data_IF_433054636748
#
_entry.id   IF_433054636748
#
_cell.length_a   1.000
_cell.length_b   1.000
_cell.length_c   1.000
_cell.angle_alpha   90.00
_cell.angle_beta   90.00
_cell.angle_gamma   90.00
#
_symmetry.space_group_name_H-M   'P 1'
#
loop_
_entity.id
_entity.type
_entity.pdbx_description
1 polymer ?
#
# COMPACT_ATOMS: atom_id res chain seq x y z
N UNK A 1 28.52 -8.70 12.62
CA UNK A 1 28.51 -7.73 12.83
C UNK A 1 28.40 -6.96 11.09
N UNK A 2 28.88 -7.70 9.84
CA UNK A 2 28.64 -6.93 8.43
C UNK A 2 27.22 -7.05 7.95
N UNK A 3 26.37 -8.18 8.55
CA UNK A 3 25.05 -8.43 7.89
C UNK A 3 24.21 -7.30 8.10
N UNK A 4 24.28 -6.84 9.28
CA UNK A 4 23.02 -5.61 9.81
C UNK A 4 23.30 -4.51 8.70
N UNK A 5 24.48 -4.01 8.46
CA UNK A 5 24.33 -3.23 7.66
C UNK A 5 23.90 -3.21 6.30
N UNK A 6 23.77 -4.10 5.41
CA UNK A 6 23.36 -4.92 4.41
C UNK A 6 21.67 -4.82 3.99
N UNK A 7 21.24 -4.91 5.66
CA UNK A 7 19.71 -4.79 5.32
C UNK A 7 19.11 -3.49 5.87
N UNK A 8 19.89 -2.73 6.59
CA UNK A 8 19.50 -1.37 6.48
C UNK A 8 19.69 -0.51 5.36
N UNK A 9 20.72 -0.51 4.44
CA UNK A 9 20.98 0.04 3.48
C UNK A 9 19.78 -0.09 1.93
N UNK A 10 19.08 -1.60 2.58
CA UNK A 10 17.82 -1.10 1.14
C UNK A 10 16.55 -0.61 1.64
N UNK A 11 16.89 0.01 2.51
CA UNK A 11 15.16 1.04 4.01
C UNK A 11 15.82 1.85 4.06
N UNK A 12 17.31 2.42 3.20
CA UNK A 12 17.17 3.68 3.52
C UNK A 12 16.21 4.72 2.79
N UNK A 13 15.46 4.51 2.69
CA UNK A 13 14.28 5.86 1.90
C UNK A 13 12.77 5.24 3.05
N UNK A 14 12.98 4.09 3.82
CA UNK A 14 11.67 3.87 4.01
C UNK A 14 11.98 4.64 5.44
N UNK A 15 11.22 5.83 5.61
CA UNK A 15 10.71 6.18 6.74
C UNK A 15 10.08 5.99 8.43
N UNK A 16 11.08 4.91 9.03
CA UNK A 16 10.52 4.32 10.27
C UNK A 16 10.20 4.98 11.08
N UNK A 17 9.81 6.11 11.20
CA UNK A 17 8.99 7.22 11.95
C UNK A 17 7.66 7.42 11.26
N UNK A 18 6.87 6.55 9.97
CA UNK A 18 5.96 6.74 9.59
C UNK A 18 5.47 4.98 10.62
N UNK A 19 6.34 4.24 10.34
CA UNK A 19 5.98 2.90 11.10
C UNK A 19 5.32 2.51 12.40
N UNK A 20 6.22 4.05 13.27
CA UNK A 20 6.28 4.05 14.80
C UNK A 20 4.68 5.12 14.82
N UNK A 21 4.18 5.98 14.12
CA UNK A 21 3.01 6.59 14.18
C UNK A 21 1.59 5.71 14.42
N UNK A 22 1.92 4.30 13.35
CA UNK A 22 0.87 3.58 13.36
C UNK A 22 0.45 3.06 14.48
N UNK A 23 -0.91 3.19 15.51
CA UNK A 23 -1.34 3.03 16.55
C UNK A 23 -2.03 1.45 16.46
N UNK A 24 -1.58 0.87 14.84
CA UNK A 24 -1.95 -0.53 15.13
C UNK A 24 -0.62 -1.19 15.35
N UNK A 25 -0.60 -2.67 15.38
CA UNK A 25 0.37 -3.31 15.49
C UNK A 25 1.08 -3.37 14.24
N UNK A 26 1.94 -2.84 14.01
CA UNK A 26 2.96 -2.87 12.59
C UNK A 26 4.18 -3.43 13.06
N UNK A 27 5.05 -4.81 11.68
CA UNK A 27 5.90 -4.71 11.81
C UNK A 27 6.83 -4.61 10.10
N UNK A 28 7.55 -4.57 9.17
CA UNK A 28 8.72 -4.60 8.57
C UNK A 28 9.54 -5.57 8.46
N UNK A 29 9.18 -6.36 7.18
CA UNK A 29 10.12 -7.33 6.76
C UNK A 29 10.99 -7.00 5.42
N UNK A 30 11.83 -7.90 5.70
CA UNK A 30 13.02 -7.57 4.19
C UNK A 30 12.51 -8.87 3.27
N UNK A 31 12.47 -8.92 1.79
CA UNK A 31 12.32 -9.59 0.92
C UNK A 31 12.42 -11.30 1.19
N UNK A 32 13.32 -11.45 2.56
CA UNK A 32 13.79 -12.60 2.91
C UNK A 32 13.18 -13.19 3.78
N UNK A 33 11.64 -12.20 4.09
CA UNK A 33 10.79 -12.46 5.65
C UNK A 33 11.97 -12.15 6.59
N UNK A 34 13.28 -11.31 6.74
CA UNK A 34 13.20 -10.83 8.35
C UNK A 34 12.50 -9.93 8.84
N UNK A 35 12.49 -10.06 10.32
CA UNK A 35 12.18 -8.55 10.67
C UNK A 35 13.50 -7.57 10.42
N UNK A 36 12.81 -6.33 10.14
CA UNK A 36 13.47 -5.21 10.17
C UNK A 36 13.35 -4.23 11.28
N UNK A 37 12.14 -3.59 11.43
CA UNK A 37 11.83 -3.34 12.40
C UNK A 37 10.00 -3.93 13.11
N UNK A 38 9.60 -3.33 14.18
CA UNK A 38 8.01 -3.44 14.70
C UNK A 38 7.96 -2.17 15.28
N UNK A 39 7.00 -1.82 15.44
CA UNK A 39 6.34 -0.34 16.15
C UNK A 39 5.93 -0.90 17.66
N UNK A 40 5.76 0.08 18.84
CA UNK A 40 5.17 0.05 20.01
C UNK A 40 4.19 -0.68 20.25
N UNK A 41 3.58 -0.48 18.92
CA UNK A 41 1.76 -0.84 19.05
C UNK A 41 2.10 -2.72 18.83
N UNK A 42 3.06 -3.36 18.18
CA UNK A 42 3.31 -4.48 17.60
C UNK A 42 4.02 -5.16 19.18
N UNK A 43 4.86 -4.46 19.60
CA UNK A 43 5.73 -5.02 21.01
C UNK A 43 4.54 -5.15 21.94
N UNK A 44 3.57 -4.31 22.21
CA UNK A 44 2.87 -4.31 23.38
C UNK A 44 1.65 -5.77 22.82
N UNK A 45 1.28 -5.66 21.87
CA UNK A 45 0.32 -6.65 21.04
C UNK A 45 0.48 -8.24 21.40
N UNK A 46 2.15 -8.38 21.15
CA UNK A 46 2.51 -9.58 21.16
C UNK A 46 3.47 -10.21 22.37
N UNK A 47 3.86 -8.84 23.03
CA UNK A 47 5.00 -8.63 24.58
C UNK A 47 6.05 -9.11 24.13
N UNK A 48 6.21 -9.36 22.84
CA UNK A 48 8.37 -9.26 22.39
C UNK A 48 8.78 -7.84 21.73
N UNK A 49 10.05 -7.61 22.53
CA UNK A 49 10.56 -6.30 22.30
C UNK A 49 11.05 -6.66 20.29
N UNK A 50 10.90 -5.45 19.95
CA UNK A 50 11.49 -5.07 18.47
C UNK A 50 13.47 -5.40 18.32
N UNK A 51 14.00 -5.45 19.03
CA UNK A 51 15.20 -5.65 19.41
C UNK A 51 15.52 -7.28 19.39
N UNK A 52 14.53 -8.16 20.15
CA UNK A 52 14.49 -9.66 19.90
C UNK A 52 14.11 -10.21 18.88
N UNK A 53 13.63 -9.36 18.00
CA UNK A 53 12.58 -9.47 16.36
C UNK A 53 13.99 -9.30 15.10
N UNK A 54 14.41 -8.50 15.56
CA UNK A 54 15.26 -7.73 14.45
C UNK A 54 16.45 -8.65 14.01
N UNK A 55 16.43 -8.92 12.36
CA UNK A 55 16.92 -10.30 11.74
C UNK A 55 16.04 -11.55 11.92
N UNK A 56 15.73 -12.07 12.77
CA UNK A 56 14.60 -13.15 12.60
C UNK A 56 13.77 -13.53 11.80
N UNK A 57 14.06 -14.43 11.39
CA UNK A 57 12.31 -14.93 10.25
C UNK A 57 11.27 -14.85 10.94
N UNK A 58 10.03 -14.31 9.98
CA UNK A 58 8.58 -14.00 10.96
C UNK A 58 8.36 -15.50 10.80
N UNK A 59 8.27 -16.61 10.71
CA UNK A 59 7.46 -17.88 10.98
C UNK A 59 8.27 -17.84 12.00
N UNK A 60 8.86 -17.71 13.00
CA UNK A 60 9.63 -18.31 14.19
C UNK A 60 8.27 -18.27 15.06
N UNK A 61 7.71 -16.92 15.80
CA UNK A 61 6.82 -17.03 16.32
C UNK A 61 5.51 -17.76 15.76
N UNK A 62 5.21 -18.28 14.57
CA UNK A 62 3.96 -18.83 13.88
C UNK A 62 4.13 -20.27 14.47
N UNK A 63 3.01 -20.48 14.79
CA UNK A 63 2.72 -22.30 14.77
C UNK A 63 3.18 -22.75 13.77
N UNK A 64 3.85 -24.12 14.23
CA UNK A 64 3.75 -25.01 13.09
C UNK A 64 2.70 -25.11 11.61
N UNK A 65 1.23 -25.06 12.24
CA UNK A 65 0.61 -25.68 11.39
C UNK A 65 -0.18 -23.75 10.67
N UNK A 66 0.23 -22.56 10.81
CA UNK A 66 -0.04 -21.49 10.17
C UNK A 66 1.00 -21.08 9.13
N UNK A 67 2.44 -22.05 9.36
CA UNK A 67 3.65 -21.67 8.70
C UNK A 67 3.39 -21.47 7.36
N UNK A 68 2.72 -22.74 6.66
CA UNK A 68 2.36 -22.92 5.37
C UNK A 68 1.64 -21.78 4.63
N UNK A 69 0.54 -21.56 5.05
CA UNK A 69 -0.08 -20.42 4.70
C UNK A 69 0.31 -18.94 5.06
N UNK A 70 1.06 -18.84 5.68
CA UNK A 70 1.71 -17.03 6.10
C UNK A 70 2.72 -17.31 5.06
N UNK A 71 3.82 -18.40 4.87
CA UNK A 71 4.59 -18.20 4.13
C UNK A 71 3.89 -18.30 2.66
N UNK A 72 2.84 -18.83 1.68
CA UNK A 72 2.10 -18.43 0.96
C UNK A 72 1.65 -16.82 0.57
N UNK A 73 1.33 -16.22 1.74
CA UNK A 73 0.89 -15.12 1.84
C UNK A 73 1.70 -14.45 1.43
N UNK A 74 2.85 -14.33 2.27
CA UNK A 74 4.22 -13.19 2.09
C UNK A 74 5.16 -13.34 0.55
N UNK A 75 5.39 -14.76 0.27
CA UNK A 75 5.67 -15.01 -1.26
C UNK A 75 4.75 -14.09 -2.29
N UNK A 76 3.33 -14.36 -2.08
CA UNK A 76 2.50 -13.69 -3.07
C UNK A 76 2.76 -12.10 -2.75
N UNK A 77 3.05 -11.61 -1.73
CA UNK A 77 3.58 -10.12 -1.64
C UNK A 77 4.94 -9.57 -2.05
N UNK A 78 5.69 -10.57 -2.12
CA UNK A 78 6.89 -10.68 -2.90
C UNK A 78 7.19 -10.38 -4.05
N UNK A 79 6.77 -11.94 -4.53
CA UNK A 79 6.47 -12.14 -6.01
C UNK A 79 6.20 -11.73 -6.92
N UNK A 80 4.98 -11.09 -6.23
CA UNK A 80 4.28 -10.89 -7.47
C UNK A 80 3.73 -9.46 -6.90
N UNK A 81 4.01 -8.63 -6.08
CA UNK A 81 3.68 -7.25 -5.79
C UNK A 81 2.42 -6.91 -5.17
N UNK A 82 1.73 -8.15 -5.03
CA UNK A 82 0.07 -8.31 -4.45
C UNK A 82 0.00 -8.59 -2.84
N UNK A 83 -1.00 -7.13 -2.22
CA UNK A 83 -1.45 -7.05 -1.11
C UNK A 83 -2.08 -8.40 -0.64
N UNK A 84 -1.97 -8.86 -0.09
CA UNK A 84 -2.41 -10.23 0.94
C UNK A 84 -3.44 -9.73 2.64
N UNK A 85 -4.30 -10.61 2.52
CA UNK A 85 -5.32 -9.99 3.52
C UNK A 85 -5.99 -11.67 4.19
N UNK A 86 -5.60 -11.80 5.49
CA UNK A 86 -5.61 -13.51 5.57
C UNK A 86 -5.78 -13.21 7.27
N UNK A 87 -6.81 -14.01 8.33
CA UNK A 87 -6.65 -14.82 9.19
C UNK A 87 -5.52 -15.64 9.77
N UNK A 88 -4.50 -15.48 10.49
CA UNK A 88 -3.95 -16.55 11.19
C UNK A 88 -3.67 -16.49 12.99
N UNK A 89 -2.74 -17.01 13.12
CA UNK A 89 -2.82 -17.16 14.68
C UNK A 89 -1.15 -17.03 15.04
N UNK A 90 -0.81 -16.06 16.13
CA UNK A 90 0.47 -16.38 16.19
C UNK A 90 0.65 -16.58 17.90
N UNK A 91 2.07 -16.72 18.51
CA UNK A 91 2.28 -17.20 19.71
C UNK A 91 2.83 -15.77 20.69
N UNK A 92 2.18 -15.71 21.41
CA UNK A 92 2.58 -14.32 22.31
C UNK A 92 3.96 -14.74 23.74
N UNK A 93 4.51 -13.55 24.04
CA UNK A 93 5.62 -14.09 24.82
C UNK A 93 5.83 -14.48 26.12
N UNK A 94 4.27 -14.44 26.16
CA UNK A 94 3.65 -15.35 26.94
C UNK A 94 2.90 -16.92 27.14
N UNK A 95 3.34 -17.60 25.76
CA UNK A 95 2.93 -18.52 25.47
C UNK A 95 1.48 -18.41 24.55
N UNK A 96 0.30 -17.32 24.66
CA UNK A 96 -0.85 -17.75 24.72
C UNK A 96 -1.12 -17.38 22.88
N UNK A 97 -1.84 -18.44 22.29
CA UNK A 97 -2.25 -18.47 20.94
C UNK A 97 -3.23 -17.13 20.88
N UNK A 98 -2.76 -16.16 19.24
CA UNK A 98 -3.65 -14.86 18.94
C UNK A 98 -4.21 -14.91 18.11
N UNK A 99 -5.53 -15.01 17.85
CA UNK A 99 -5.81 -14.88 16.74
C UNK A 99 -5.45 -13.78 16.17
N UNK A 100 -5.43 -13.35 14.58
CA UNK A 100 -5.14 -12.01 14.12
C UNK A 100 -5.46 -12.17 12.82
N UNK A 101 -5.86 -10.86 12.10
CA UNK A 101 -6.01 -10.44 10.94
C UNK A 101 -5.00 -10.03 10.59
N UNK A 102 -4.10 -10.75 9.30
CA UNK A 102 -3.13 -10.01 8.93
C UNK A 102 -3.03 -9.20 7.77
N UNK A 103 -2.32 -8.06 7.54
CA UNK A 103 -2.18 -7.45 5.93
C UNK A 103 -0.96 -7.88 5.68
N UNK A 104 -0.55 -8.11 4.30
CA UNK A 104 1.26 -7.73 3.39
C UNK A 104 0.98 -6.99 2.81
N UNK A 105 1.81 -6.27 2.81
CA UNK A 105 1.75 -4.92 2.26
C UNK A 105 3.06 -4.55 1.52
N UNK A 106 3.33 -5.07 -0.05
CA UNK A 106 4.71 -5.01 -0.10
C UNK A 106 4.93 -3.57 -0.65
N UNK A 107 6.25 -2.86 -0.14
CA UNK A 107 6.95 -1.96 -0.26
C UNK A 107 7.79 -2.11 -1.34
N UNK A 108 8.07 -0.59 -2.11
CA UNK A 108 8.44 -0.54 -3.53
C UNK A 108 9.46 0.67 -3.33
N UNK A 109 10.83 0.09 -3.85
CA UNK A 109 11.37 1.80 -4.19
C UNK A 109 11.54 1.50 -5.87
N UNK A 110 10.77 2.03 -6.25
CA UNK A 110 10.73 2.54 -8.32
C UNK A 110 10.05 1.36 -8.20
N UNK A 111 10.51 0.34 -9.34
CA UNK A 111 9.69 -0.91 -9.95
C UNK A 111 10.44 -2.46 -8.62
N UNK A 112 11.15 -2.28 -8.24
CA UNK A 112 11.48 -3.33 -7.22
C UNK A 112 10.85 -3.47 -5.81
N UNK A 113 10.91 -4.55 -5.66
CA UNK A 113 9.90 -4.96 -4.34
C UNK A 113 11.34 -4.78 -2.85
N UNK A 114 11.52 -3.80 -1.85
CA UNK A 114 12.57 -3.87 -1.06
C UNK A 114 11.89 -4.57 0.32
N UNK A 115 10.28 -4.62 0.61
CA UNK A 115 10.11 -5.19 1.52
C UNK A 115 8.59 -5.29 1.57
N UNK A 116 8.47 -5.86 2.83
CA UNK A 116 6.94 -6.24 3.53
C UNK A 116 6.76 -5.73 4.23
N UNK A 117 5.75 -4.71 4.48
CA UNK A 117 5.22 -4.20 5.68
C UNK A 117 3.37 -5.13 6.34
N UNK A 118 3.82 -5.63 7.49
CA UNK A 118 2.56 -6.56 7.54
C UNK A 118 2.04 -5.19 8.96
N UNK A 119 1.03 -5.66 8.81
CA UNK A 119 0.02 -4.72 10.05
C UNK A 119 -0.90 -6.25 10.14
N UNK A 120 -1.05 -6.25 11.79
CA UNK A 120 -2.23 -7.23 12.39
C UNK A 120 -3.03 -6.02 13.21
N UNK A 121 -4.11 -6.82 13.10
CA UNK A 121 -5.45 -6.61 13.87
C UNK A 121 -6.12 -7.62 14.41
N UNK A 122 -6.75 -7.38 15.80
CA UNK A 122 -7.47 -8.45 16.32
C UNK A 122 -8.46 -9.08 15.31
N UNK A 123 -8.53 -10.59 15.57
CA UNK A 123 -9.25 -11.32 14.35
C UNK A 123 -10.96 -11.17 14.74
N UNK A 124 -11.43 -10.60 16.37
CA UNK A 124 -12.54 -10.53 16.87
C UNK A 124 -12.85 -9.15 16.50
N UNK A 125 -12.17 -8.26 16.23
CA UNK A 125 -12.48 -6.64 15.56
C UNK A 125 -13.31 -6.80 14.50
N UNK A 126 -14.26 -6.27 14.24
CA UNK A 126 -15.44 -5.86 12.94
C UNK A 126 -14.22 -5.74 12.08
N UNK A 127 -14.59 -5.64 11.07
CA UNK A 127 -13.18 -5.56 9.58
C UNK A 127 -13.02 -3.52 9.34
N UNK A 128 -14.23 -2.74 10.17
CA UNK A 128 -14.06 -1.30 9.71
C UNK A 128 -12.62 -0.99 10.65
N UNK A 129 -12.18 -1.84 11.45
CA UNK A 129 -11.02 -1.58 12.36
C UNK A 129 -9.53 -1.89 11.35
N UNK A 130 -9.59 -2.39 10.08
CA UNK A 130 -8.26 -2.79 9.55
C UNK A 130 -7.96 -0.95 9.01
N UNK A 131 -6.70 -0.68 9.42
CA UNK A 131 -6.17 0.51 8.57
C UNK A 131 -6.06 -0.43 7.10
N UNK A 132 -7.37 -0.50 6.35
CA UNK A 132 -7.17 -0.83 4.91
C UNK A 132 -6.30 -0.09 4.55
N UNK A 133 -5.60 -0.28 3.34
CA UNK A 133 -5.94 0.06 2.04
C UNK A 133 -7.11 0.25 1.97
N UNK A 134 -7.86 1.30 1.70
CA UNK A 134 -8.75 1.66 1.12
C UNK A 134 -8.70 0.19 -0.05
N UNK A 135 -10.43 -0.59 0.42
CA UNK A 135 -10.46 -1.41 -0.87
C UNK A 135 -9.82 -0.46 -2.02
N UNK A 136 -8.59 -0.93 -2.88
CA UNK A 136 -8.36 -0.80 -3.77
C UNK A 136 -9.76 0.44 -4.86
N UNK A 137 -9.68 1.20 -5.19
CA UNK A 137 -11.28 1.62 -5.99
C UNK A 137 -11.33 0.81 -6.81
N UNK A 138 -12.28 -0.41 -6.79
CA UNK A 138 -12.64 -1.61 -7.54
C UNK A 138 -12.88 -0.57 -9.09
N UNK A 139 -12.61 -0.03 -10.09
CA UNK A 139 -12.89 0.89 -10.79
C UNK A 139 -12.56 -0.07 -11.88
N UNK A 140 -13.71 -0.41 -12.72
CA UNK A 140 -14.30 -1.22 -13.95
C UNK A 140 -13.25 -0.79 -15.05
N UNK A 141 -12.94 -1.57 -16.02
CA UNK A 141 -12.15 -1.01 -16.80
C UNK A 141 -12.83 0.55 -18.02
N UNK A 142 -14.00 0.34 -18.11
CA UNK A 142 -14.74 1.87 -18.43
C UNK A 142 -14.53 2.73 -17.87
N UNK A 143 -14.82 2.35 -15.95
CA UNK A 143 -14.18 3.63 -15.11
C UNK A 143 -12.95 4.22 -15.09
N UNK A 144 -11.77 3.55 -15.34
CA UNK A 144 -10.74 4.02 -15.25
C UNK A 144 -10.40 4.46 -16.94
N UNK A 145 -10.72 3.63 -18.11
CA UNK A 145 -11.02 4.40 -19.09
C UNK A 145 -11.04 6.36 -19.32
N UNK A 146 -12.34 6.34 -18.43
CA UNK A 146 -12.83 7.53 -18.13
C UNK A 146 -12.00 8.19 -17.52
N UNK A 147 -11.58 8.01 -16.31
CA UNK A 147 -10.58 8.48 -15.15
C UNK A 147 -9.39 8.86 -16.32
N UNK A 148 -8.53 8.14 -17.22
CA UNK A 148 -7.54 8.62 -17.59
C UNK A 148 -8.21 9.58 -18.96
N UNK A 149 -9.07 10.06 -19.50
CA UNK A 149 -9.65 11.02 -20.09
C UNK A 149 -9.91 12.35 -19.26
N UNK A 150 -10.61 11.75 -17.99
CA UNK A 150 -10.72 13.05 -17.63
C UNK A 150 -9.07 13.87 -17.03
N UNK A 151 -8.18 12.88 -16.25
CA UNK A 151 -6.88 13.21 -16.45
C UNK A 151 -6.01 13.99 -17.32
N UNK A 152 -6.39 13.45 -18.80
CA UNK A 152 -5.95 14.08 -20.39
C UNK A 152 -6.19 15.44 -20.14
N UNK A 153 -7.43 16.06 -19.27
CA UNK A 153 -8.14 17.41 -19.44
C UNK A 153 -9.33 17.23 -20.25
N UNK A 154 -9.98 16.26 -20.76
CA UNK A 154 -11.25 15.84 -21.57
C UNK A 154 -12.54 16.61 -20.89
N UNK A 155 -13.34 17.13 -21.41
CA UNK A 155 -14.67 17.11 -20.70
C UNK A 155 -15.02 16.30 -20.82
N UNK A 156 -16.84 16.19 -19.95
CA UNK A 156 -17.83 15.12 -20.12
C UNK A 156 -18.26 14.84 -21.47
N UNK A 157 -18.12 15.90 -22.07
CA UNK A 157 -18.65 16.14 -23.76
C UNK A 157 -17.71 15.37 -24.67
N UNK A 158 -16.62 15.80 -24.53
CA UNK A 158 -15.55 15.26 -25.60
C UNK A 158 -15.23 13.71 -24.95
N UNK A 159 -15.38 13.36 -23.53
CA UNK A 159 -15.66 11.90 -23.00
C UNK A 159 -16.48 11.30 -23.99
N UNK A 160 -17.49 11.42 -24.04
CA UNK A 160 -19.10 11.43 -24.71
C UNK A 160 -18.34 10.73 -26.31
N UNK A 161 -18.29 11.94 -26.88
CA UNK A 161 -17.80 11.50 -28.24
C UNK A 161 -16.95 10.52 -28.27
N UNK A 162 -15.88 10.49 -27.93
CA UNK A 162 -14.79 9.73 -28.16
C UNK A 162 -14.88 8.49 -27.58
N UNK A 163 -15.94 8.16 -26.80
CA UNK A 163 -15.99 6.88 -26.27
C UNK A 163 -17.70 6.69 -26.86
N UNK A 164 -18.10 7.17 -27.62
CA UNK A 164 -19.30 6.99 -28.56
C UNK A 164 -20.79 6.60 -27.53
N UNK A 165 -20.42 7.14 -25.80
CA UNK A 165 -21.77 7.34 -25.02
C UNK A 165 -22.61 8.68 -25.65
N UNK A 166 -23.66 8.43 -24.30
CA UNK A 166 -24.49 9.74 -24.17
C UNK A 166 -23.65 10.49 -23.08
N UNK A 167 -23.54 11.99 -22.92
CA UNK A 167 -23.08 12.51 -22.02
C UNK A 167 -23.64 12.26 -20.60
N UNK A 168 -24.77 12.17 -20.30
CA UNK A 168 -25.44 11.17 -18.95
C UNK A 168 -24.59 10.17 -18.73
N UNK A 169 -24.54 9.34 -19.73
CA UNK A 169 -23.80 7.68 -19.49
C UNK A 169 -22.12 8.50 -18.48
N UNK A 170 -21.46 9.46 -19.39
CA UNK A 170 -20.39 9.55 -18.94
C UNK A 170 -19.97 10.34 -17.65
N UNK A 171 -21.68 11.04 -17.17
CA UNK A 171 -21.81 11.63 -16.50
C UNK A 171 -21.87 10.82 -14.97
N UNK A 172 -22.30 9.61 -15.24
CA UNK A 172 -23.11 8.40 -13.95
C UNK A 172 -21.51 7.55 -13.90
N UNK A 173 -20.98 7.26 -14.41
CA UNK A 173 -19.52 6.64 -14.67
C UNK A 173 -18.32 7.78 -13.74
N UNK A 174 -18.43 8.88 -14.30
CA UNK A 174 -17.81 10.05 -13.73
C UNK A 174 -18.15 10.34 -11.95
N UNK A 175 -19.37 10.07 -11.78
CA UNK A 175 -19.79 10.05 -10.59
C UNK A 175 -19.54 8.26 -9.58
N UNK A 176 -19.79 7.65 -10.49
CA UNK A 176 -19.60 6.26 -9.39
C UNK A 176 -17.78 6.12 -9.20
N UNK A 177 -17.06 6.75 -9.96
CA UNK A 177 -15.73 6.86 -10.39
C UNK A 177 -15.39 8.18 -8.71
N UNK A 178 -15.82 8.83 -8.55
CA UNK A 178 -16.02 9.77 -7.64
C UNK A 178 -16.14 9.26 -5.93
N UNK A 179 -17.41 8.39 -5.93
CA UNK A 179 -17.78 7.74 -5.13
C UNK A 179 -16.88 6.56 -4.98
N UNK A 180 -16.36 6.26 -5.68
CA UNK A 180 -15.55 4.62 -4.95
C UNK A 180 -14.00 5.79 -4.95
N UNK A 181 -13.43 6.92 -5.28
CA UNK A 181 -12.13 7.30 -5.21
C UNK A 181 -12.16 7.79 -3.72
N UNK A 182 -13.76 8.10 -3.27
CA UNK A 182 -14.12 8.94 -2.23
C UNK A 182 -14.46 10.53 -1.85
N UNK A 183 -14.15 11.14 -3.00
CA UNK A 183 -13.99 12.09 -3.48
C UNK A 183 -15.55 12.79 -4.16
N UNK A 184 -14.89 14.77 -4.26
CA UNK A 184 -15.82 15.26 -4.74
C UNK A 184 -15.64 15.90 -6.14
N UNK A 185 -14.96 16.27 -6.34
CA UNK A 185 -14.07 17.03 -7.29
C UNK A 185 -13.08 16.17 -8.70
N UNK A 186 -13.39 16.76 -9.51
CA UNK A 186 -12.21 16.05 -10.49
C UNK A 186 -10.75 16.45 -10.06
N UNK A 187 -10.49 17.40 -9.65
CA UNK A 187 -8.91 17.63 -9.23
C UNK A 187 -8.80 16.64 -8.27
N UNK A 188 -9.78 16.46 -7.42
CA UNK A 188 -9.15 15.64 -6.45
C UNK A 188 -9.25 13.61 -6.87
N UNK A 189 -10.01 13.56 -7.56
CA UNK A 189 -10.01 12.27 -8.27
C UNK A 189 -8.80 11.79 -8.88
N UNK A 190 -8.47 12.98 -9.81
CA UNK A 190 -7.04 12.80 -10.55
C UNK A 190 -5.83 12.87 -8.98
N UNK A 191 -5.81 14.00 -8.18
CA UNK A 191 -5.35 13.37 -7.08
C UNK A 191 -5.13 12.22 -6.44
N UNK A 192 -5.91 11.67 -6.10
CA UNK A 192 -6.06 10.34 -5.42
C UNK A 192 -5.71 9.29 -6.53
N UNK A 193 -6.19 9.06 -7.76
CA UNK A 193 -5.78 8.66 -8.53
C UNK A 193 -4.44 8.26 -8.95
N UNK A 194 -3.75 9.05 -8.76
CA UNK A 194 -2.25 9.27 -9.10
C UNK A 194 -1.90 8.77 -7.66
N UNK A 195 -2.23 9.55 -6.90
CA UNK A 195 -1.60 8.34 -5.19
C UNK A 195 -1.76 7.38 -5.25
N UNK A 196 -2.55 6.50 -5.34
CA UNK A 196 -3.05 5.30 -5.50
C UNK A 196 -2.21 4.12 -7.15
N UNK A 197 -2.02 4.91 -7.44
CA UNK A 197 -1.02 4.40 -8.85
C UNK A 197 -2.07 4.01 -9.76
N UNK A 198 -2.92 4.15 -10.00
CA UNK A 198 -4.07 4.06 -10.85
C UNK A 198 -4.10 5.33 -11.93
N UNK A 199 -2.95 5.99 -11.76
CA UNK A 199 -2.88 7.05 -13.09
C UNK A 199 -1.35 7.33 -13.38
N UNK A 200 -0.86 7.61 -14.34
CA UNK A 200 0.75 7.26 -14.75
C UNK A 200 1.33 9.12 -14.30
N UNK A 201 2.26 8.68 -13.61
CA UNK A 201 2.87 10.23 -13.11
C UNK A 201 2.65 11.51 -14.27
N UNK A 202 2.44 12.53 -13.57
CA UNK A 202 2.40 13.50 -14.67
C UNK A 202 3.79 13.64 -15.37
N UNK A 203 3.78 13.74 -16.93
CA UNK A 203 4.89 13.80 -17.83
C UNK A 203 5.09 15.51 -17.78
N UNK A 204 6.54 15.87 -16.82
CA UNK A 204 6.80 17.17 -16.95
C UNK A 204 7.54 17.14 -18.42
N UNK A 205 6.56 17.89 -19.11
CA UNK A 205 7.24 18.28 -20.49
C UNK A 205 8.31 19.55 -19.87
N UNK A 206 8.91 19.65 -20.98
CA UNK A 206 10.37 20.36 -20.78
C UNK A 206 10.21 22.07 -20.58
N UNK A 207 10.44 22.07 -19.33
CA UNK A 207 10.32 23.51 -18.85
C UNK A 207 10.72 24.46 -19.59
N UNK A 208 9.84 25.27 -20.60
CA UNK A 208 10.56 26.48 -21.62
C UNK A 208 10.88 27.41 -20.67
N UNK A 209 12.30 27.39 -20.91
CA UNK A 209 13.47 28.30 -19.93
C UNK A 209 12.77 29.73 -20.95
N UNK A 210 12.07 30.43 -19.94
CA UNK A 210 12.24 31.96 -20.23
C UNK A 210 14.00 32.59 -20.68
N UNK A 211 14.13 32.57 -21.62
CA UNK A 211 15.50 33.33 -22.29
C UNK A 211 14.67 34.47 -22.87
N UNK A 212 14.28 35.50 -21.66
CA UNK A 212 14.83 36.77 -22.34
C UNK A 212 15.82 37.66 -21.57
N UNK A 213 16.59 37.22 -22.76
CA UNK A 213 17.84 38.19 -22.24
C UNK A 213 17.66 39.46 -22.92
N UNK A 214 18.12 40.25 -21.71
CA UNK A 214 18.21 41.41 -22.02
C UNK A 214 18.68 42.19 -23.34
N UNK A 215 18.35 42.67 -24.19
CA UNK A 215 19.44 43.92 -25.37
C UNK A 215 18.82 44.95 -24.57
N UNK A 216 19.93 46.00 -24.00
CA UNK A 216 20.06 47.48 -24.84
C UNK A 216 18.97 48.25 -23.97
#
# INVERSE_FOLDING_TARGET
>A
MVQHDAIANRFHDVDLSLVDSLMVPASLHDVNGRFVHMNAAAERASGISNGQLVGRHYTEPLLPEEREKVVAQFRRAVEHGEPTDFETVFVDASGNRRGVRAQHLPLRSGDDIVGVLILAFDASAPASKSIGLAPQPQLTPRQREILDLLASGLSTSDIAEKLTLSTETVRNHVRRVFSELQVHTRLEAIAAARRLGLLAPPVLGPQRSNSNAETE
#
